data_IF_115293206860
#
_entry.id   IF_115293206860
#
_cell.length_a   1.000
_cell.length_b   1.000
_cell.length_c   1.000
_cell.angle_alpha   90.00
_cell.angle_beta   90.00
_cell.angle_gamma   90.00
#
_symmetry.space_group_name_H-M   'P 1'
#
loop_
_entity.id
_entity.type
_entity.pdbx_description
1 polymer ?
#
# COMPACT_ATOMS: atom_id res chain seq x y z
N UNK A 1 -9.95 -18.96 16.94
CA UNK A 1 -9.11 -17.74 16.91
C UNK A 1 -9.72 -16.56 17.04
N UNK A 2 -9.21 -15.91 17.63
CA UNK A 2 -9.59 -14.58 18.05
C UNK A 2 -8.26 -13.34 18.33
N UNK A 3 -9.23 -12.29 17.59
CA UNK A 3 -7.75 -11.36 17.70
C UNK A 3 -8.21 -10.55 18.52
N UNK A 4 -7.51 -8.91 18.95
CA UNK A 4 -7.58 -7.87 19.50
C UNK A 4 -6.55 -6.87 19.22
N UNK A 5 -7.35 -5.77 19.00
CA UNK A 5 -6.81 -4.83 18.41
C UNK A 5 -6.25 -4.11 19.69
N UNK A 6 -5.14 -3.76 19.34
CA UNK A 6 -4.64 -2.95 20.31
C UNK A 6 -3.71 -1.50 19.64
N UNK A 7 -4.16 -0.42 19.06
CA UNK A 7 -3.85 0.38 18.54
C UNK A 7 -2.93 0.43 16.98
N UNK A 8 -2.15 -0.61 17.17
CA UNK A 8 -0.92 -0.87 15.92
C UNK A 8 -0.96 -1.89 15.58
N UNK A 9 -1.20 -3.25 16.37
CA UNK A 9 -0.69 -4.56 15.52
C UNK A 9 -2.28 -5.59 16.56
N UNK A 10 -1.90 -6.63 16.06
CA UNK A 10 -2.48 -7.81 16.21
C UNK A 10 -2.04 -9.13 16.60
N UNK A 11 -2.46 -9.79 17.74
CA UNK A 11 -1.87 -10.79 18.51
C UNK A 11 -2.91 -12.04 18.13
N UNK A 12 -1.75 -12.84 17.95
CA UNK A 12 -2.82 -14.35 17.68
C UNK A 12 -2.71 -14.69 18.61
N UNK A 13 -3.72 -15.40 19.77
CA UNK A 13 -3.72 -16.03 20.31
C UNK A 13 -4.22 -17.63 20.32
N UNK A 14 -3.80 -19.01 20.49
CA UNK A 14 -3.53 -20.29 20.43
C UNK A 14 -4.41 -20.70 22.14
N UNK A 15 -4.78 -21.11 22.72
CA UNK A 15 -5.57 -21.51 24.41
C UNK A 15 -5.41 -20.11 24.68
N UNK A 16 -5.76 -18.85 24.53
CA UNK A 16 -5.51 -18.15 25.33
C UNK A 16 -3.91 -17.03 25.34
N UNK A 17 -2.82 -18.30 24.72
CA UNK A 17 -1.71 -17.86 25.20
C UNK A 17 -1.33 -17.15 23.58
N UNK A 18 -0.69 -15.99 23.95
CA UNK A 18 0.03 -15.41 23.09
C UNK A 18 1.39 -16.07 21.95
N UNK A 19 0.92 -16.74 20.41
CA UNK A 19 1.55 -16.85 19.65
C UNK A 19 2.36 -16.60 18.25
N UNK A 20 2.04 -15.36 17.93
CA UNK A 20 2.58 -14.28 16.93
C UNK A 20 1.70 -13.07 17.43
N UNK A 21 2.73 -12.30 16.49
CA UNK A 21 2.27 -10.71 16.62
C UNK A 21 2.63 -10.52 15.24
N UNK A 22 1.55 -9.60 14.52
CA UNK A 22 1.56 -9.20 13.92
C UNK A 22 1.57 -7.35 13.46
N UNK A 23 2.64 -7.07 13.48
CA UNK A 23 3.85 -5.97 13.40
C UNK A 23 3.64 -4.83 12.11
N UNK A 24 3.20 -4.25 11.86
CA UNK A 24 2.81 -3.47 10.78
C UNK A 24 4.23 -2.64 10.42
N UNK A 25 4.80 -3.32 8.76
CA UNK A 25 6.43 -2.72 8.46
C UNK A 25 6.81 -1.43 9.37
N UNK A 26 7.63 -0.81 10.09
CA UNK A 26 7.77 0.12 10.12
C UNK A 26 7.67 1.33 8.87
N UNK A 27 8.16 1.22 7.75
CA UNK A 27 7.87 1.81 6.31
C UNK A 27 6.87 1.14 5.05
N UNK A 28 6.39 2.13 4.44
CA UNK A 28 5.44 2.19 3.41
C UNK A 28 6.84 2.01 2.18
N UNK A 29 7.41 0.39 2.19
CA UNK A 29 7.80 0.02 0.93
C UNK A 29 7.47 0.67 -0.38
N UNK A 30 8.12 1.12 -1.73
CA UNK A 30 7.79 1.33 -2.79
C UNK A 30 6.48 2.74 -2.25
N UNK A 31 6.79 3.31 -1.89
CA UNK A 31 5.45 4.79 -2.23
C UNK A 31 5.55 5.15 -3.75
N UNK A 32 4.26 5.83 -3.78
CA UNK A 32 4.54 6.48 -4.76
C UNK A 32 5.44 7.60 -5.30
N UNK A 33 6.21 7.98 -4.79
CA UNK A 33 7.59 9.18 -4.90
C UNK A 33 8.44 8.08 -5.15
N UNK A 34 8.95 6.87 -4.74
CA UNK A 34 10.18 6.05 -5.26
C UNK A 34 10.10 5.26 -6.21
N UNK A 35 8.60 5.03 -6.62
CA UNK A 35 8.20 4.34 -8.32
C UNK A 35 8.26 5.49 -8.91
N UNK A 36 7.94 6.68 -8.91
CA UNK A 36 8.59 7.82 -9.64
C UNK A 36 9.87 8.65 -9.75
N UNK A 37 10.38 8.17 -9.23
CA UNK A 37 12.07 8.38 -9.12
C UNK A 37 12.42 7.55 -9.94
N UNK A 38 12.15 6.05 -9.73
CA UNK A 38 13.12 5.23 -10.33
C UNK A 38 12.63 5.26 -12.09
N UNK A 39 11.60 5.65 -12.50
CA UNK A 39 10.64 5.86 -13.59
C UNK A 39 11.33 7.05 -14.05
N UNK A 40 11.21 7.93 -13.89
CA UNK A 40 12.18 9.27 -14.09
C UNK A 40 13.87 8.75 -14.67
N UNK A 41 14.27 7.67 -14.22
CA UNK A 41 15.42 7.50 -14.95
C UNK A 41 15.57 6.51 -15.69
N UNK A 42 14.26 5.83 -16.47
CA UNK A 42 13.93 5.20 -17.72
C UNK A 42 13.30 5.69 -18.47
N UNK A 43 14.43 6.14 -19.41
CA UNK A 43 13.21 6.24 -20.54
C UNK A 43 12.41 5.33 -21.56
N UNK A 44 10.73 5.63 -21.09
CA UNK A 44 10.02 4.60 -21.93
C UNK A 44 9.71 5.42 -23.89
N UNK A 45 10.05 4.61 -24.58
CA UNK A 45 9.86 4.44 -25.49
C UNK A 45 8.10 5.50 -25.88
N UNK A 46 8.15 6.19 -26.79
CA UNK A 46 6.53 7.17 -26.88
C UNK A 46 5.30 6.14 -26.99
N UNK A 47 5.33 4.83 -27.52
CA UNK A 47 4.09 4.02 -27.56
C UNK A 47 4.24 3.66 -26.21
N UNK A 48 4.99 3.08 -25.27
CA UNK A 48 4.68 2.93 -24.34
C UNK A 48 4.62 4.11 -23.10
N UNK A 49 5.05 5.08 -22.83
CA UNK A 49 4.95 6.08 -22.22
C UNK A 49 2.94 6.83 -22.21
N UNK A 50 2.28 6.45 -23.07
CA UNK A 50 1.60 6.62 -23.62
C UNK A 50 0.55 5.85 -23.21
N UNK A 51 0.43 4.48 -23.41
CA UNK A 51 0.04 3.31 -22.89
C UNK A 51 -0.19 3.52 -21.60
N UNK A 52 1.07 3.82 -20.88
CA UNK A 52 0.86 2.96 -19.42
C UNK A 52 0.27 4.22 -18.70
N UNK A 53 0.12 5.73 -19.44
CA UNK A 53 -0.80 7.10 -19.10
C UNK A 53 -1.73 6.84 -19.21
N UNK A 54 -2.78 6.25 -20.20
CA UNK A 54 -4.08 5.55 -19.86
C UNK A 54 -4.31 4.67 -19.15
N UNK A 55 -3.23 3.90 -19.07
CA UNK A 55 -3.34 2.83 -17.67
C UNK A 55 -3.79 3.35 -16.83
N UNK A 56 -2.69 4.67 -16.23
CA UNK A 56 -2.64 5.33 -15.12
C UNK A 56 -4.18 5.84 -14.38
N UNK A 57 -4.21 6.85 -16.00
CA UNK A 57 -5.70 7.11 -15.85
C UNK A 57 -7.02 6.65 -14.99
N UNK A 58 -6.97 5.45 -16.20
CA UNK A 58 -7.91 4.07 -15.56
C UNK A 58 -8.19 4.06 -14.38
N UNK A 59 -6.57 3.65 -13.68
CA UNK A 59 -6.65 3.15 -12.31
C UNK A 59 -6.68 4.26 -11.50
N UNK A 60 -6.39 5.74 -11.54
CA UNK A 60 -6.48 6.59 -10.62
C UNK A 60 -8.41 6.95 -10.43
N UNK A 61 -9.28 6.56 -11.73
CA UNK A 61 -10.73 6.52 -11.75
C UNK A 61 -11.56 5.27 -10.87
N UNK A 62 -10.69 4.20 -10.69
CA UNK A 62 -10.77 3.38 -9.78
C UNK A 62 -10.79 3.35 -8.49
N UNK A 63 -9.64 4.04 -7.87
CA UNK A 63 -9.28 4.43 -6.51
C UNK A 63 -10.18 5.23 -5.53
N UNK A 64 -10.53 4.42 -4.76
CA UNK A 64 -11.45 4.97 -3.98
C UNK A 64 -10.76 6.30 -3.00
N UNK A 65 -12.28 7.38 -3.05
CA UNK A 65 -11.30 8.80 -2.17
C UNK A 65 -10.84 7.83 -0.79
N UNK A 66 -9.60 8.91 -0.67
CA UNK A 66 -8.80 8.72 0.83
C UNK A 66 -10.24 8.61 1.81
N UNK A 67 -10.26 7.97 2.68
CA UNK A 67 -10.92 7.77 3.54
C UNK A 67 -10.83 9.38 4.54
N UNK A 68 -11.53 10.39 4.64
CA UNK A 68 -11.14 11.41 5.68
C UNK A 68 -10.98 10.69 7.13
N UNK A 69 -9.75 10.69 7.47
CA UNK A 69 -9.41 10.22 8.39
C UNK A 69 -9.85 11.33 9.45
N UNK A 70 -9.66 12.26 9.45
CA UNK A 70 -10.33 13.76 10.22
C UNK A 70 -11.96 13.84 10.98
N UNK A 71 -12.64 12.87 10.71
CA UNK A 71 -14.00 13.09 11.57
C UNK A 71 -14.08 12.07 12.27
#
# INVERSE_FOLDING_TARGET
NRARYQNVTFVLLKNGEPVARLVPDNEKVCAGRDLAEALAKTDLPENEARAWHRDLEAARKSLKAPADKWR
#
